data_IF_773658907042
#
_entry.id   IF_773658907042
#
_cell.length_a   1.000
_cell.length_b   1.000
_cell.length_c   1.000
_cell.angle_alpha   90.00
_cell.angle_beta   90.00
_cell.angle_gamma   90.00
#
_symmetry.space_group_name_H-M   'P 1'
#
loop_
_entity.id
_entity.type
_entity.pdbx_description
1 polymer ?
#
# COMPACT_ATOMS: atom_id res chain seq x y z
N UNK A 1 -9.53 -18.08 -7.63
CA UNK A 1 -7.73 -17.26 -7.77
C UNK A 1 -8.46 -15.86 -8.51
N UNK A 2 -9.35 -15.87 -9.07
CA UNK A 2 -10.26 -14.70 -9.95
C UNK A 2 -11.36 -13.87 -8.55
N UNK A 3 -11.97 -14.85 -8.10
CA UNK A 3 -12.92 -14.26 -7.04
C UNK A 3 -12.22 -13.66 -5.44
N UNK A 4 -11.27 -14.33 -5.53
CA UNK A 4 -10.15 -13.84 -4.32
C UNK A 4 -9.27 -12.50 -4.94
N UNK A 5 -8.56 -12.51 -5.99
CA UNK A 5 -8.48 -11.11 -6.27
C UNK A 5 -9.67 -10.00 -6.49
N UNK A 6 -10.37 -10.09 -6.68
CA UNK A 6 -12.05 -9.59 -6.61
C UNK A 6 -12.02 -9.11 -4.95
N UNK A 7 -11.67 -10.02 -4.03
CA UNK A 7 -11.98 -9.80 -2.89
C UNK A 7 -11.06 -8.93 -2.67
N UNK A 8 -9.59 -9.02 -2.73
CA UNK A 8 -8.48 -8.61 -1.94
C UNK A 8 -8.61 -6.99 -2.79
N UNK A 9 -8.80 -6.85 -4.43
CA UNK A 9 -8.89 -5.94 -4.59
C UNK A 9 -10.04 -4.91 -4.08
N UNK A 10 -10.86 -4.81 -3.78
CA UNK A 10 -12.35 -4.47 -2.78
C UNK A 10 -11.67 -3.83 -1.76
N UNK A 11 -10.96 -5.25 -0.63
CA UNK A 11 -10.59 -4.67 0.22
C UNK A 11 -9.38 -3.50 0.28
N UNK A 12 -8.05 -3.59 -0.62
CA UNK A 12 -7.25 -2.54 -1.13
C UNK A 12 -7.94 -1.10 -1.14
N UNK A 13 -8.79 -1.05 -2.00
CA UNK A 13 -9.86 -0.11 -1.93
C UNK A 13 -10.08 0.78 -1.08
N UNK A 14 -10.53 0.52 0.10
CA UNK A 14 -10.95 0.81 0.90
C UNK A 14 -9.60 1.83 2.22
N UNK A 15 -8.14 1.23 1.41
CA UNK A 15 -7.09 2.08 2.25
C UNK A 15 -6.55 3.34 1.99
N UNK A 16 -6.89 4.30 3.04
CA UNK A 16 -6.31 5.79 2.36
C UNK A 16 -5.15 5.83 1.83
N UNK A 17 -5.13 6.42 0.85
CA UNK A 17 -3.70 6.76 0.39
C UNK A 17 -3.08 6.04 -0.48
N UNK A 18 -4.09 5.09 -0.76
CA UNK A 18 -4.16 3.62 -1.76
C UNK A 18 -4.75 3.60 -2.85
N UNK A 19 -4.66 3.89 -4.16
CA UNK A 19 -5.49 4.11 -5.03
C UNK A 19 -5.10 2.89 -5.93
N UNK A 20 -6.28 1.74 -6.17
CA UNK A 20 -5.60 0.21 -6.98
C UNK A 20 -5.96 0.75 -8.07
N UNK A 21 -5.13 0.08 -9.12
CA UNK A 21 -5.47 0.25 -10.17
C UNK A 21 -6.08 -0.87 -11.02
N UNK A 22 -6.76 -1.02 -11.90
CA UNK A 22 -7.54 -2.35 -12.80
C UNK A 22 -5.98 -2.46 -13.51
N UNK A 23 -5.70 -3.96 -12.77
CA UNK A 23 -4.66 -4.97 -13.14
C UNK A 23 -5.23 -6.67 -13.52
N UNK A 24 -4.46 -7.04 -14.88
CA UNK A 24 -4.80 -8.19 -15.84
C UNK A 24 -3.88 -9.15 -15.00
N UNK A 25 -4.06 -10.54 -14.25
CA UNK A 25 -2.93 -11.03 -13.88
C UNK A 25 -2.99 -11.71 -12.59
N UNK A 26 -1.59 -11.98 -11.91
CA UNK A 26 -1.69 -12.43 -10.41
C UNK A 26 -1.16 -11.32 -9.79
N UNK A 27 -1.36 -10.08 -9.58
CA UNK A 27 -1.13 -8.63 -9.43
C UNK A 27 -2.19 -7.78 -9.32
N UNK A 28 -1.85 -6.99 -7.92
CA UNK A 28 -2.77 -5.53 -8.41
C UNK A 28 -1.53 -4.32 -8.07
N UNK A 29 -2.25 -3.53 -9.29
CA UNK A 29 -1.08 -2.34 -9.26
C UNK A 29 -1.83 -1.63 -8.50
N UNK A 30 -1.14 -0.32 -7.82
CA UNK A 30 -2.01 -0.08 -6.40
C UNK A 30 -0.77 1.51 -6.31
N UNK A 31 -1.34 3.02 -6.95
CA UNK A 31 -0.87 3.89 -6.74
C UNK A 31 -0.47 4.34 -5.48
N UNK A 32 0.50 4.90 -4.82
CA UNK A 32 0.67 5.03 -3.16
C UNK A 32 2.10 6.22 -2.95
N UNK A 33 2.28 7.15 -1.98
CA UNK A 33 2.78 7.97 -2.17
C UNK A 33 4.74 7.53 -1.95
N UNK A 34 5.68 7.52 -2.23
CA UNK A 34 6.82 6.90 -1.93
C UNK A 34 6.44 5.58 -1.99
N UNK A 35 6.57 4.76 -3.16
CA UNK A 35 6.46 3.28 -3.52
C UNK A 35 7.75 2.47 -3.12
N UNK A 36 9.40 3.32 -3.33
CA UNK A 36 9.80 2.71 -2.87
C UNK A 36 9.94 1.91 -1.74
N UNK A 37 9.84 3.37 -0.59
CA UNK A 37 9.60 3.39 0.86
C UNK A 37 8.83 2.28 1.50
N UNK A 38 7.21 2.61 0.56
CA UNK A 38 6.14 1.47 0.80
C UNK A 38 6.49 0.05 0.51
N UNK A 39 7.49 -0.21 -0.57
CA UNK A 39 8.24 -2.25 -0.84
C UNK A 39 8.82 -2.55 0.26
N UNK A 40 10.11 -1.43 0.43
CA UNK A 40 11.46 -1.53 1.74
C UNK A 40 10.07 -2.13 2.67
N UNK A 41 9.25 -1.49 3.54
CA UNK A 41 8.77 -1.41 4.63
C UNK A 41 7.78 -2.34 4.72
N UNK A 42 7.10 -2.88 3.59
CA UNK A 42 5.94 -3.99 3.53
C UNK A 42 7.10 -5.18 3.67
N UNK A 43 8.13 -5.14 2.60
CA UNK A 43 9.39 -6.66 2.89
C UNK A 43 9.64 -6.68 3.91
N UNK A 44 10.44 -5.70 4.73
CA UNK A 44 10.86 -5.68 6.12
C UNK A 44 9.80 -6.25 7.07
N UNK A 45 8.86 -6.20 6.86
CA UNK A 45 7.65 -6.73 8.09
C UNK A 45 7.03 -8.19 7.47
N UNK A 46 7.05 -8.65 6.06
CA UNK A 46 6.48 -9.77 5.47
C UNK A 46 7.55 -10.52 5.42
N UNK A 47 7.97 -10.66 3.92
CA UNK A 47 9.36 -11.23 3.04
C UNK A 47 9.78 -10.41 2.14
N UNK A 48 11.11 -10.38 1.85
CA UNK A 48 11.83 -9.62 1.15
C UNK A 48 10.98 -9.81 -0.60
N UNK A 49 10.75 -9.08 -1.16
CA UNK A 49 10.90 -9.22 -2.83
C UNK A 49 9.03 -9.63 -2.75
N UNK A 50 7.96 -9.74 -1.20
CA UNK A 50 6.78 -9.78 -1.41
C UNK A 50 6.15 -8.47 -2.58
N UNK A 51 6.57 -7.20 -1.75
CA UNK A 51 5.80 -5.81 -2.97
C UNK A 51 7.39 -5.65 -3.89
N UNK A 52 6.92 -5.03 -4.94
CA UNK A 52 7.93 -4.64 -5.73
C UNK A 52 7.51 -3.10 -6.57
N UNK A 53 8.50 -2.68 -7.07
CA UNK A 53 8.13 -1.02 -7.47
C UNK A 53 8.33 -1.11 -9.20
N UNK A 54 7.41 -1.45 -10.05
CA UNK A 54 7.25 -1.66 -11.40
C UNK A 54 7.73 -0.23 -12.13
N UNK A 55 8.70 -0.82 -13.25
CA UNK A 55 9.99 0.37 -13.59
C UNK A 55 8.97 1.70 -14.73
N UNK A 56 8.52 0.66 -15.30
CA UNK A 56 7.02 1.71 -16.12
C UNK A 56 5.89 2.39 -15.95
N UNK A 57 5.75 2.47 -14.49
CA UNK A 57 4.61 2.59 -13.73
C UNK A 57 5.13 3.59 -12.16
N UNK A 58 5.01 5.01 -13.07
CA UNK A 58 5.67 5.79 -11.70
C UNK A 58 4.62 5.93 -10.70
N UNK A 59 5.20 5.63 -9.35
CA UNK A 59 3.96 6.23 -8.43
C UNK A 59 3.69 4.86 -7.54
N UNK A 60 3.84 3.92 -7.94
CA UNK A 60 2.91 2.33 -8.09
C UNK A 60 3.76 1.81 -7.21
N UNK A 61 2.73 0.31 -6.73
CA UNK A 61 3.61 -0.44 -6.15
C UNK A 61 3.01 -2.12 -6.90
N UNK A 62 3.50 -3.24 -7.01
CA UNK A 62 2.58 -4.47 -7.75
C UNK A 62 2.66 -5.59 -6.00
N UNK A 63 1.21 -5.78 -6.38
CA UNK A 63 0.84 -6.73 -4.79
C UNK A 63 0.47 -7.83 -5.33
N UNK A 64 1.19 -8.79 -4.90
CA UNK A 64 0.68 -10.23 -5.45
C UNK A 64 -0.63 -10.89 -4.90
N UNK A 65 -1.71 -11.44 -5.86
CA UNK A 65 -2.44 -11.82 -4.94
C UNK A 65 -2.34 -13.40 -4.78
N UNK A 66 -2.66 -13.76 -3.87
CA UNK A 66 -2.22 -15.45 -2.89
C UNK A 66 -3.28 -15.65 -2.46
N UNK A 67 -2.97 -16.79 -1.41
CA UNK A 67 -4.21 -17.59 -0.58
C UNK A 67 -4.32 -16.14 0.53
N UNK A 68 -6.07 -16.60 0.75
CA UNK A 68 -6.62 -15.64 1.45
C UNK A 68 -6.06 -14.51 2.90
N UNK A 69 -5.44 -16.19 3.61
CA UNK A 69 -4.69 -15.56 4.57
C UNK A 69 -3.09 -14.68 4.44
N UNK A 70 -2.45 -14.61 3.17
CA UNK A 70 -1.65 -13.97 2.68
C UNK A 70 -2.27 -12.65 2.26
N UNK A 71 -3.22 -12.73 1.71
CA UNK A 71 -3.45 -11.64 1.46
C UNK A 71 -4.45 -10.84 2.54
N UNK A 72 -4.73 -10.67 3.60
CA UNK A 72 -4.80 -10.62 4.47
C UNK A 72 -4.02 -10.11 5.28
N UNK A 73 -3.29 -10.51 5.48
CA UNK A 73 -1.51 -10.25 6.14
C UNK A 73 -1.03 -9.10 5.46
N UNK A 74 -0.87 -9.14 4.09
CA UNK A 74 -0.53 -7.64 3.43
C UNK A 74 -1.32 -6.95 3.72
N UNK A 75 -2.70 -7.08 3.85
CA UNK A 75 -4.06 -6.21 3.13
C UNK A 75 -3.98 -5.11 4.72
N UNK A 76 -3.43 -5.60 5.88
CA UNK A 76 -3.10 -4.78 7.28
C UNK A 76 -1.54 -4.34 7.48
N UNK A 77 -0.70 -4.89 7.14
CA UNK A 77 0.12 -4.04 6.90
C UNK A 77 0.31 -3.16 6.19
N UNK A 78 -0.25 -2.98 4.74
CA UNK A 78 -0.24 -1.95 4.05
C UNK A 78 -1.06 -0.78 4.61
N UNK A 79 -2.10 -1.23 5.35
CA UNK A 79 -3.06 -0.23 5.93
C UNK A 79 -2.65 0.81 7.25
N UNK A 80 -1.83 -0.53 7.89
CA UNK A 80 -1.13 0.01 9.74
C UNK A 80 -0.03 1.16 8.94
N UNK A 81 0.75 0.86 7.48
CA UNK A 81 2.06 1.77 7.35
C UNK A 81 1.04 2.98 7.11
N UNK A 82 0.73 3.08 5.75
CA UNK A 82 -0.26 4.64 5.39
C UNK A 82 -1.32 5.17 6.57
N UNK A 83 -1.63 4.33 7.48
CA UNK A 83 -2.47 5.25 8.46
C UNK A 83 -1.21 6.09 9.21
N UNK A 84 -0.06 5.29 9.87
CA UNK A 84 0.94 5.81 10.51
C UNK A 84 1.60 7.06 9.67
N UNK A 85 1.39 6.79 8.44
CA UNK A 85 2.55 7.99 7.68
C UNK A 85 1.41 9.38 7.63
N UNK A 86 0.28 8.80 7.59
CA UNK A 86 -1.30 10.09 7.07
C UNK A 86 -1.09 10.55 8.58
N UNK A 87 -1.45 9.43 9.53
CA UNK A 87 -0.70 10.36 10.98
C UNK A 87 0.09 10.88 11.34
N UNK A 88 1.26 10.52 11.16
CA UNK A 88 2.84 11.34 11.44
C UNK A 88 2.52 13.10 10.44
N UNK A 89 2.13 12.83 9.26
CA UNK A 89 1.80 14.00 8.88
C UNK A 89 1.06 15.07 9.10
N UNK A 90 -0.31 14.70 9.50
CA UNK A 90 -0.99 15.69 10.03
C UNK A 90 -0.76 16.13 11.10
N UNK A 91 0.03 15.58 12.04
CA UNK A 91 0.90 15.82 13.34
C UNK A 91 1.62 16.83 13.05
N UNK A 92 2.47 16.94 12.16
CA UNK A 92 3.47 17.79 11.48
C UNK A 92 2.72 18.92 11.10
N UNK A 93 1.95 18.95 10.36
CA UNK A 93 1.14 20.10 9.15
C UNK A 93 0.95 20.65 10.72
N UNK A 94 0.32 20.40 11.85
CA UNK A 94 -0.20 20.90 12.90
C UNK A 94 0.32 21.72 13.59
N UNK A 95 1.97 21.52 13.82
CA UNK A 95 2.77 22.06 14.13
C UNK A 95 3.68 22.87 13.65
N UNK A 96 3.47 22.75 12.89
CA UNK A 96 3.82 24.01 11.57
C UNK A 96 2.83 25.40 11.67
N UNK A 97 1.37 25.13 12.12
CA UNK A 97 0.81 25.97 11.52
C UNK A 97 0.64 26.39 13.57
N UNK A 98 0.84 25.88 13.94
CA UNK A 98 1.20 25.79 15.68
C UNK A 98 2.21 27.08 15.98
N UNK A 99 3.33 27.13 15.36
CA UNK A 99 5.07 28.11 15.64
C UNK A 99 4.71 29.25 14.35
N UNK A 100 3.80 29.14 13.69
CA UNK A 100 3.49 30.70 12.34
C UNK A 100 3.15 31.75 13.19
N UNK A 101 3.63 32.91 13.02
CA UNK A 101 3.80 34.42 14.04
C UNK A 101 2.80 34.49 14.62
#
# INVERSE_FOLDING_TARGET
>A
MEEERQRFFSRLATIPGLNTMPSIGQWILAKVENPSDVARKVNRRLSPGTVSVPRHVSGAVRLPVRDPKNNEELFHTLRDLLHKKARTRYLHELREVSIGP
#
